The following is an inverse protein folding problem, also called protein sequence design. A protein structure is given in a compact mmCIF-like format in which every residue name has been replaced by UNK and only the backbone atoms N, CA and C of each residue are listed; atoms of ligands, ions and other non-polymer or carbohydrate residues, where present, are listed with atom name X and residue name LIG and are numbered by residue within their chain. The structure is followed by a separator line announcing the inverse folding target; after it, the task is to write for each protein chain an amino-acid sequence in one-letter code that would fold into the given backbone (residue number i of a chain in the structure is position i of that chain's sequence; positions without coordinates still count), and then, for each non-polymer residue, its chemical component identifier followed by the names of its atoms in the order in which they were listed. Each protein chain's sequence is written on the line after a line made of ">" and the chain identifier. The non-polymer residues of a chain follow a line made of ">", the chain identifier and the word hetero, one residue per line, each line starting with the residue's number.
data_IF_949393431992
#
_entry.id   IF_949393431992
#
_cell.length_a   1.000
_cell.length_b   1.000
_cell.length_c   1.000
_cell.angle_alpha   90.00
_cell.angle_beta   90.00
_cell.angle_gamma   90.00
#
_symmetry.space_group_name_H-M   'P 1'
#
loop_
_entity.id
_entity.type
_entity.pdbx_description
1 polymer ?
#
# COMPACT_ATOMS: atom_id res chain seq x y z
N UNK A 1 -22.87 4.21 6.58
CA UNK A 1 -23.63 3.04 6.55
C UNK A 1 -22.75 2.18 5.60
N UNK A 2 -22.83 2.56 4.30
CA UNK A 2 -22.33 1.72 3.11
C UNK A 2 -21.03 0.89 3.06
N UNK A 3 -20.37 1.34 3.97
CA UNK A 3 -18.74 0.73 3.66
C UNK A 3 -19.07 -0.69 4.66
N UNK A 4 -19.95 -0.97 5.73
CA UNK A 4 -20.34 -2.47 6.43
C UNK A 4 -21.29 -3.10 5.37
N UNK A 5 -22.25 -2.15 3.98
CA UNK A 5 -22.61 -2.89 3.50
C UNK A 5 -21.59 -3.58 2.31
N UNK A 6 -20.51 -2.56 1.74
CA UNK A 6 -19.30 -3.64 1.38
C UNK A 6 -19.09 -4.66 1.79
N UNK A 7 -18.56 -4.69 3.12
CA UNK A 7 -17.79 -5.53 3.64
C UNK A 7 -18.67 -7.09 3.73
N UNK A 8 -20.01 -6.81 4.17
CA UNK A 8 -20.84 -7.67 3.73
C UNK A 8 -21.31 -8.43 2.86
N UNK A 9 -21.05 -7.39 1.61
CA UNK A 9 -21.31 -8.22 0.16
C UNK A 9 -19.68 -8.96 -0.20
N UNK A 10 -18.71 -8.41 0.30
CA UNK A 10 -17.36 -9.48 0.10
C UNK A 10 -17.14 -10.23 0.48
N UNK A 11 -18.35 -10.59 1.77
CA UNK A 11 -18.07 -11.82 2.69
C UNK A 11 -19.03 -13.28 2.06
N UNK A 12 -20.16 -12.66 0.85
CA UNK A 12 -21.03 -13.61 0.59
C UNK A 12 -20.39 -14.69 -0.83
N UNK A 13 -20.80 -15.80 -0.48
CA UNK A 13 -20.89 -16.78 -1.36
C UNK A 13 -20.39 -16.57 -2.85
N UNK A 14 -19.53 -16.97 -3.72
CA UNK A 14 -19.37 -16.43 -4.86
C UNK A 14 -20.70 -16.75 -5.80
N UNK A 15 -21.55 -17.92 -5.29
CA UNK A 15 -23.06 -17.99 -6.26
C UNK A 15 -23.97 -16.70 -5.86
N UNK A 16 -23.77 -16.51 -4.63
CA UNK A 16 -24.49 -15.42 -4.44
C UNK A 16 -24.02 -13.75 -5.13
N UNK A 17 -23.11 -14.06 -5.54
CA UNK A 17 -21.89 -12.80 -6.05
C UNK A 17 -22.86 -13.13 -7.36
N UNK A 18 -22.44 -14.34 -7.97
CA UNK A 18 -22.70 -14.35 -9.69
C UNK A 18 -24.40 -14.35 -9.77
N UNK A 19 -25.36 -14.82 -8.57
CA UNK A 19 -26.57 -13.88 -8.76
C UNK A 19 -26.58 -12.16 -8.74
N UNK A 20 -25.93 -11.76 -8.57
CA UNK A 20 -26.05 -10.19 -8.73
C UNK A 20 -25.77 -9.68 -9.95
N UNK A 21 -24.39 -10.21 -9.64
CA UNK A 21 -23.39 -9.99 -11.11
C UNK A 21 -23.49 -10.27 -12.52
N UNK A 22 -24.42 -11.09 -12.29
CA UNK A 22 -24.86 -12.14 -13.73
C UNK A 22 -23.66 -12.89 -14.29
N UNK A 23 -23.32 -13.31 -15.84
CA UNK A 23 -22.62 -14.00 -16.14
C UNK A 23 -21.18 -13.93 -16.29
N UNK A 24 -20.32 -14.71 -15.95
CA UNK A 24 -18.79 -14.45 -16.22
C UNK A 24 -18.43 -13.68 -17.25
N UNK A 25 -17.59 -12.60 -16.56
CA UNK A 25 -16.56 -11.48 -17.57
C UNK A 25 -15.45 -12.78 -17.84
N UNK A 26 -15.45 -12.77 -19.32
CA UNK A 26 -13.86 -13.70 -19.73
C UNK A 26 -13.56 -12.10 -20.74
N UNK A 27 -11.65 -12.40 -20.40
CA UNK A 27 -10.90 -11.44 -21.76
C UNK A 27 -10.03 -12.37 -21.78
N UNK A 28 -9.82 -12.76 -23.37
CA UNK A 28 -8.56 -13.19 -23.69
C UNK A 28 -8.34 -15.17 -22.67
N UNK A 29 -9.62 -15.71 -22.71
CA UNK A 29 -9.44 -16.75 -21.64
C UNK A 29 -9.20 -16.71 -20.47
N UNK A 30 -9.11 -15.54 -20.13
CA UNK A 30 -9.14 -15.31 -18.26
C UNK A 30 -10.31 -14.98 -17.58
N UNK A 31 -10.86 -15.87 -16.96
CA UNK A 31 -12.12 -15.49 -16.04
C UNK A 31 -11.74 -14.30 -14.84
N UNK A 32 -12.42 -13.05 -14.86
CA UNK A 32 -11.99 -12.41 -13.99
C UNK A 32 -13.06 -12.54 -13.02
N UNK A 33 -12.21 -12.49 -11.40
CA UNK A 33 -13.04 -13.21 -10.22
C UNK A 33 -14.30 -12.01 -9.78
N UNK A 34 -15.61 -13.21 -9.51
CA UNK A 34 -16.24 -12.42 -8.84
C UNK A 34 -16.58 -11.22 -8.12
N UNK A 35 -15.88 -11.22 -7.23
CA UNK A 35 -15.52 -10.43 -6.13
C UNK A 35 -15.32 -9.09 -7.02
N UNK A 36 -14.44 -9.17 -7.94
CA UNK A 36 -14.12 -7.77 -8.91
C UNK A 36 -15.07 -7.71 -9.63
N UNK A 37 -15.95 -8.44 -10.23
CA UNK A 37 -17.09 -7.91 -10.87
C UNK A 37 -17.86 -7.24 -10.11
N UNK A 38 -18.61 -7.70 -8.59
CA UNK A 38 -18.92 -6.92 -7.86
C UNK A 38 -18.21 -5.36 -7.19
N UNK A 39 -17.26 -5.35 -7.55
CA UNK A 39 -17.00 -4.28 -6.73
C UNK A 39 -17.03 -3.28 -7.72
N UNK A 40 -16.48 -3.16 -9.25
CA UNK A 40 -16.92 -2.39 -10.14
C UNK A 40 -18.09 -2.63 -10.52
N UNK A 41 -19.13 -3.52 -10.38
CA UNK A 41 -20.53 -2.99 -10.32
C UNK A 41 -21.37 -1.88 -9.17
N UNK A 42 -20.75 -2.12 -8.27
CA UNK A 42 -20.48 -1.20 -7.04
C UNK A 42 -20.23 -0.12 -7.12
N UNK A 43 -19.12 0.64 -7.98
CA UNK A 43 -18.28 1.61 -7.89
C UNK A 43 -19.09 2.51 -8.89
N UNK A 44 -20.04 2.00 -9.69
CA UNK A 44 -20.92 2.91 -10.72
C UNK A 44 -22.55 3.88 -10.04
N UNK A 45 -22.31 3.23 -8.71
CA UNK A 45 -22.97 3.28 -8.20
C UNK A 45 -22.74 4.40 -7.01
N UNK A 46 -21.66 4.84 -6.91
CA UNK A 46 -20.73 5.48 -6.06
C UNK A 46 -21.01 7.04 -7.28
N UNK A 47 -21.24 8.15 -6.52
CA UNK A 47 -21.34 9.39 -7.36
C UNK A 47 -20.45 10.24 -7.38
N UNK A 48 -19.87 9.82 -8.94
CA UNK A 48 -18.48 10.70 -9.11
C UNK A 48 -19.18 11.73 -9.54
N UNK A 49 -18.09 12.68 -8.12
CA UNK A 49 -18.11 14.48 -8.59
C UNK A 49 -17.68 14.69 -9.46
N UNK A 50 -18.08 15.76 -10.61
CA UNK A 50 -17.29 16.09 -11.90
C UNK A 50 -15.90 16.17 -12.00
N UNK A 51 -15.09 15.24 -12.90
CA UNK A 51 -13.68 15.22 -12.81
C UNK A 51 -12.99 16.60 -12.37
N UNK A 52 -13.75 18.17 -12.71
CA UNK A 52 -13.39 19.68 -12.58
C UNK A 52 -13.67 20.11 -11.38
N UNK A 53 -14.80 19.50 -10.43
CA UNK A 53 -14.71 20.04 -8.93
C UNK A 53 -13.63 19.50 -8.03
N UNK A 54 -12.45 20.62 -7.37
CA UNK A 54 -11.37 20.33 -6.93
C UNK A 54 -12.31 19.96 -5.34
N UNK A 55 -12.72 18.72 -4.87
CA UNK A 55 -12.93 18.45 -3.92
C UNK A 55 -11.88 19.28 -2.54
N UNK A 56 -12.51 19.02 -1.26
CA UNK A 56 -11.70 19.57 -0.52
C UNK A 56 -10.99 18.02 -0.09
N UNK A 57 -9.55 18.50 -0.08
CA UNK A 57 -8.74 17.13 0.27
C UNK A 57 -8.28 16.83 1.26
N UNK A 58 -8.58 17.25 2.35
CA UNK A 58 -8.66 17.23 3.62
C UNK A 58 -10.10 16.04 4.01
N UNK A 59 -10.95 16.35 3.57
CA UNK A 59 -12.43 15.74 3.54
C UNK A 59 -12.01 14.28 2.71
N UNK A 60 -11.55 14.39 1.73
CA UNK A 60 -11.87 13.13 0.81
C UNK A 60 -10.33 12.31 1.35
N UNK A 61 -9.38 12.95 2.05
CA UNK A 61 -8.53 11.86 2.53
C UNK A 61 -8.84 11.54 3.53
N UNK A 62 -9.56 11.91 4.19
CA UNK A 62 -10.39 11.59 5.87
C UNK A 62 -11.28 10.07 5.52
N UNK A 63 -12.06 10.51 4.86
CA UNK A 63 -12.89 9.61 4.46
C UNK A 63 -12.67 8.22 3.53
N UNK A 64 -11.26 8.30 2.76
CA UNK A 64 -10.51 7.31 2.21
C UNK A 64 -9.93 6.32 3.39
N UNK A 65 -9.12 7.21 4.23
CA UNK A 65 -8.69 6.89 5.56
C UNK A 65 -9.72 5.60 6.46
N UNK A 66 -10.74 6.35 6.54
CA UNK A 66 -12.02 5.64 7.02
C UNK A 66 -12.10 4.21 6.53
N UNK A 67 -12.87 4.33 5.17
CA UNK A 67 -13.11 3.30 4.23
C UNK A 67 -12.13 2.42 4.16
N UNK A 68 -10.48 3.00 3.98
CA UNK A 68 -9.65 1.77 3.99
C UNK A 68 -9.58 1.24 5.30
N UNK A 69 -9.56 1.43 6.22
CA UNK A 69 -9.40 1.07 7.57
C UNK A 69 -10.22 -0.16 7.60
N UNK A 70 -11.58 -0.19 7.38
CA UNK A 70 -12.71 -1.27 7.92
C UNK A 70 -12.34 -2.08 6.54
N UNK A 71 -11.94 -2.09 5.22
CA UNK A 71 -11.59 -2.94 4.14
C UNK A 71 -11.13 -3.96 4.75
N UNK A 72 -9.46 -3.48 4.90
CA UNK A 72 -8.99 -3.85 5.53
C UNK A 72 -8.40 -4.63 6.70
N UNK A 73 -9.44 -4.03 7.86
CA UNK A 73 -9.72 -4.92 9.14
C UNK A 73 -9.34 -6.12 9.27
N UNK A 74 -8.48 -6.77 9.35
CA UNK A 74 -8.02 -8.25 10.48
C UNK A 74 -7.49 -8.64 9.04
N UNK A 75 -6.89 -8.02 7.68
CA UNK A 75 -6.06 -9.11 7.07
C UNK A 75 -4.78 -9.13 7.69
N UNK A 76 -4.35 -8.36 8.39
CA UNK A 76 -2.69 -8.54 8.79
C UNK A 76 -2.56 -9.40 10.27
N UNK A 77 -3.38 -10.66 10.62
CA UNK A 77 -3.30 -10.64 12.45
C UNK A 77 -1.93 -11.24 12.48
N UNK A 78 -1.43 -11.70 13.73
CA UNK A 78 -0.18 -11.78 14.27
C UNK A 78 1.47 -10.90 13.67
N UNK A 79 1.24 -10.02 12.79
CA UNK A 79 2.65 -9.26 12.83
C UNK A 79 2.50 -8.36 13.92
N UNK A 80 3.49 -8.38 14.00
CA UNK A 80 4.78 -7.47 15.18
C UNK A 80 4.67 -6.33 14.13
N UNK A 81 4.03 -4.92 14.31
CA UNK A 81 4.56 -3.54 14.26
C UNK A 81 4.84 -2.53 14.79
N UNK A 82 5.84 -2.08 14.52
CA UNK A 82 6.22 -0.53 14.89
C UNK A 82 6.68 0.89 14.17
N UNK A 83 6.33 1.63 14.17
CA UNK A 83 6.63 3.10 13.38
C UNK A 83 8.32 3.67 13.71
N UNK A 84 9.18 4.00 12.52
CA UNK A 84 10.20 4.45 12.66
C UNK A 84 10.64 5.53 11.98
N UNK A 85 11.05 6.37 11.83
CA UNK A 85 11.88 7.42 10.86
C UNK A 85 13.26 6.74 10.17
N UNK A 86 12.99 7.32 8.12
CA UNK A 86 14.05 6.91 7.75
C UNK A 86 14.47 7.95 7.59
N UNK A 87 15.86 8.77 6.95
CA UNK A 87 16.48 9.47 6.52
C UNK A 87 16.63 9.86 5.20
N UNK A 88 15.49 10.86 4.85
CA UNK A 88 15.21 11.02 2.87
C UNK A 88 16.02 12.04 2.74
N UNK A 89 16.21 12.00 1.63
CA UNK A 89 17.29 13.28 0.47
C UNK A 89 16.27 14.69 0.99
N UNK A 90 15.14 14.98 1.25
CA UNK A 90 14.41 15.97 1.86
C UNK A 90 13.56 16.31 3.06
N UNK A 91 14.44 15.13 3.76
CA UNK A 91 14.32 15.36 5.41
C UNK A 91 13.47 13.82 5.91
N UNK A 92 13.44 13.68 7.39
CA UNK A 92 12.68 12.60 7.64
C UNK A 92 11.71 12.13 7.20
N UNK A 93 11.45 10.72 6.15
CA UNK A 93 10.52 9.76 5.92
C UNK A 93 9.76 8.78 6.99
N UNK A 94 8.35 9.40 7.46
CA UNK A 94 7.67 7.72 8.14
C UNK A 94 7.62 7.16 7.81
N UNK A 95 8.48 5.72 8.38
CA UNK A 95 8.21 4.16 8.31
C UNK A 95 7.54 3.55 8.77
N UNK A 96 7.07 2.20 8.49
CA UNK A 96 6.52 1.46 9.11
C UNK A 96 6.69 -0.24 9.02
N UNK A 97 7.76 -0.67 9.89
CA UNK A 97 8.50 -1.70 9.96
C UNK A 97 6.86 -2.96 10.27
N UNK A 98 6.64 -4.20 9.44
CA UNK A 98 5.89 -5.29 9.45
C UNK A 98 7.09 -6.19 9.79
N UNK A 99 7.04 -6.81 10.85
CA UNK A 99 7.40 -8.26 11.46
C UNK A 99 6.88 -9.21 11.14
N UNK A 100 6.65 -10.90 10.28
CA UNK A 100 6.27 -11.69 10.79
C UNK A 100 6.46 -12.61 11.82
N UNK A 101 5.38 -13.61 12.53
CA UNK A 101 5.80 -14.29 14.04
C UNK A 101 7.22 -15.00 13.94
N UNK A 102 8.15 -14.87 14.24
CA UNK A 102 9.27 -15.79 14.28
C UNK A 102 10.55 -15.02 13.77
N UNK A 103 10.12 -13.48 13.08
CA UNK A 103 11.27 -13.06 12.93
C UNK A 103 12.14 -12.62 13.93
N UNK A 104 13.24 -12.49 14.15
CA UNK A 104 14.78 -12.22 14.79
C UNK A 104 14.25 -10.75 15.34
N UNK A 105 13.77 -10.36 16.11
CA UNK A 105 13.56 -8.84 16.54
C UNK A 105 14.87 -8.08 16.74
N UNK A 106 15.13 -7.50 15.31
CA UNK A 106 15.81 -6.43 14.97
C UNK A 106 16.26 -5.22 15.64
N UNK A 107 16.71 -5.21 16.73
CA UNK A 107 17.10 -4.32 17.68
C UNK A 107 17.18 -2.86 16.86
N UNK A 108 16.40 -1.60 17.74
CA UNK A 108 16.37 -0.86 17.48
C UNK A 108 17.71 -0.01 17.73
N UNK A 109 18.43 -0.57 16.66
CA UNK A 109 20.18 0.11 16.65
C UNK A 109 19.61 1.65 15.99
N UNK A 110 19.68 3.20 16.42
CA UNK A 110 19.74 4.01 16.26
C UNK A 110 20.90 3.63 15.21
N UNK A 111 20.40 4.11 13.77
CA UNK A 111 21.48 4.04 12.69
C UNK A 111 22.82 5.26 12.67
N UNK A 112 23.08 5.41 14.03
CA UNK A 112 24.73 6.10 14.20
C UNK A 112 25.16 5.86 12.56
N UNK A 113 25.39 7.26 11.95
CA UNK A 113 26.01 7.80 10.93
C UNK A 113 27.76 7.17 11.01
N UNK A 114 27.48 5.99 10.16
CA UNK A 114 28.96 5.49 9.58
C UNK A 114 28.90 6.44 8.51
N UNK A 115 29.48 7.60 9.08
CA UNK A 115 30.84 8.60 8.19
C UNK A 115 31.55 7.35 7.37
N UNK A 116 30.87 7.65 5.98
CA UNK A 116 32.03 6.62 5.10
C UNK A 116 33.45 7.43 5.04
N UNK A 117 34.26 7.62 6.15
CA UNK A 117 35.55 7.82 5.10
C UNK A 117 35.65 6.95 4.84
N UNK A 118 35.71 7.31 3.34
CA UNK A 118 35.68 6.96 1.89
C UNK A 118 37.66 6.80 1.52
N UNK A 119 37.74 6.01 2.19
CA UNK A 119 39.45 5.81 1.81
C UNK A 119 39.43 5.33 0.40
N UNK A 120 40.29 6.40 -0.20
CA UNK A 120 40.56 6.47 -1.84
C UNK A 120 41.64 5.08 -1.89
N UNK A 121 41.07 4.39 -2.80
CA UNK A 121 42.09 3.38 -3.41
C UNK A 121 43.02 3.28 -3.59
N UNK A 122 44.09 2.70 -3.37
CA UNK A 122 45.60 3.28 -3.38
C UNK A 122 46.41 3.43 -4.61
N UNK A 123 45.49 2.68 -6.16
CA UNK A 123 45.99 2.88 -7.62
C UNK A 123 45.70 4.40 -8.32
N UNK A 124 45.56 5.50 -7.55
CA UNK A 124 45.42 6.68 -8.39
C UNK A 124 46.79 7.51 -7.68
N UNK A 125 47.77 7.18 -7.63
CA UNK A 125 48.91 7.68 -7.84
C UNK A 125 49.74 7.07 -8.77
N UNK A 126 50.21 8.06 -10.06
CA UNK A 126 51.33 7.95 -11.00
C UNK A 126 50.28 7.79 -12.14
N UNK A 127 50.41 9.24 -12.64
CA UNK A 127 50.48 9.60 -13.84
C UNK A 127 51.09 11.05 -13.97
N UNK A 128 52.43 11.96 -13.29
CA UNK A 128 53.49 12.73 -13.60
C UNK A 128 53.65 12.17 -15.11
N UNK A 129 53.57 12.68 -16.51
CA UNK A 129 54.49 12.92 -17.20
C UNK A 129 54.29 14.73 -17.84
N UNK A 130 55.38 15.49 -17.89
CA UNK A 130 55.64 16.59 -18.37
C UNK A 130 56.45 16.00 -20.13
N UNK A 131 55.55 16.58 -21.04
CA UNK A 131 56.57 17.26 -22.22
C UNK A 131 55.63 17.74 -23.13
#
# INVERSE_FOLDING_TARGET
>A
MATRAVVAALRMPDWVIRAIVGAPVEVEGAQMSPTAQLLITLERFVPRADPQAVPDLVVVRRDFDIVSSVLLAGVGRDVQVHDTVVAGAHGPVPARVYSPPGAPAMRSGSVATARAERSLPPWRSGVSTTR
#
